data_IF_061498995821
#
_entry.id   IF_061498995821
#
_cell.length_a   1.000
_cell.length_b   1.000
_cell.length_c   1.000
_cell.angle_alpha   90.00
_cell.angle_beta   90.00
_cell.angle_gamma   90.00
#
_symmetry.space_group_name_H-M   'P 1'
#
loop_
_entity.id
_entity.type
_entity.pdbx_description
1 polymer ?
#
# COMPACT_ATOMS: atom_id res chain seq x y z
N UNK A 1 6.61 11.12 -18.80
CA UNK A 1 6.19 11.22 -17.41
C UNK A 1 6.91 11.16 -16.32
N UNK A 2 7.17 11.49 -15.38
CA UNK A 2 8.54 10.92 -14.58
C UNK A 2 8.19 9.72 -13.32
N UNK A 3 8.60 8.71 -13.66
CA UNK A 3 8.30 7.59 -12.83
C UNK A 3 8.49 7.75 -11.36
N UNK A 4 7.92 7.63 -10.26
CA UNK A 4 7.90 8.28 -8.53
C UNK A 4 8.97 6.98 -7.99
N UNK A 5 9.25 6.71 -7.17
CA UNK A 5 9.84 5.59 -6.60
C UNK A 5 8.76 4.52 -6.22
N UNK A 6 7.76 5.44 -5.97
CA UNK A 6 7.07 4.04 -5.33
C UNK A 6 6.75 3.19 -7.28
N UNK A 7 6.93 3.89 -8.36
CA UNK A 7 6.83 3.02 -9.18
C UNK A 7 7.92 2.16 -10.15
N UNK A 8 8.87 3.05 -9.54
CA UNK A 8 9.82 2.16 -9.91
C UNK A 8 10.55 0.66 -8.27
N UNK A 9 9.42 1.10 -7.53
CA UNK A 9 9.82 -0.08 -6.60
C UNK A 9 8.45 -1.01 -7.24
N UNK A 10 7.17 -0.53 -7.31
CA UNK A 10 6.35 -1.70 -8.02
C UNK A 10 6.97 -2.51 -9.67
N UNK A 11 7.13 -1.79 -9.91
CA UNK A 11 7.87 -2.62 -11.67
C UNK A 11 8.86 -3.44 -10.87
N UNK A 12 9.76 -3.03 -10.41
CA UNK A 12 10.60 -4.28 -9.57
C UNK A 12 10.07 -5.59 -8.95
N UNK A 13 9.52 -5.27 -8.12
CA UNK A 13 8.52 -6.33 -7.71
C UNK A 13 7.03 -6.92 -8.74
N UNK A 14 7.20 -6.66 -9.85
CA UNK A 14 6.11 -7.02 -10.48
C UNK A 14 7.24 -7.87 -11.76
N UNK A 15 8.18 -7.93 -11.71
CA UNK A 15 9.27 -8.77 -12.34
C UNK A 15 9.72 -10.14 -11.66
N UNK A 16 8.93 -10.37 -10.24
CA UNK A 16 9.01 -11.44 -10.24
C UNK A 16 7.28 -12.20 -10.28
N UNK A 17 7.22 -13.56 -10.76
CA UNK A 17 6.09 -14.23 -11.55
C UNK A 17 5.06 -14.34 -10.52
N UNK A 18 5.87 -14.68 -9.36
CA UNK A 18 5.11 -14.61 -7.72
C UNK A 18 4.56 -13.34 -7.69
N UNK A 19 5.12 -12.74 -7.50
CA UNK A 19 4.41 -11.18 -7.26
C UNK A 19 3.05 -10.96 -7.90
N UNK A 20 3.99 -10.62 -9.53
CA UNK A 20 2.63 -10.25 -10.19
C UNK A 20 1.42 -10.96 -10.38
N UNK A 21 1.62 -12.34 -10.01
CA UNK A 21 0.41 -13.94 -9.69
C UNK A 21 -0.42 -12.94 -8.86
N UNK A 22 -0.12 -12.54 -7.47
CA UNK A 22 -0.65 -11.97 -6.56
C UNK A 22 -1.02 -11.02 -6.50
N UNK A 23 -0.18 -9.66 -7.21
CA UNK A 23 -1.20 -8.47 -7.08
C UNK A 23 -2.02 -8.58 -8.27
N UNK A 24 -1.84 -9.06 -9.43
CA UNK A 24 -3.08 -9.12 -9.76
C UNK A 24 -4.38 -10.29 -9.80
N UNK A 25 -4.46 -11.02 -8.58
CA UNK A 25 -5.25 -11.81 -8.32
C UNK A 25 -5.68 -11.33 -6.98
N UNK A 26 -5.74 -10.09 -6.62
CA UNK A 26 -5.82 -9.76 -4.68
C UNK A 26 -6.86 -8.47 -5.02
N UNK A 27 -6.44 -7.60 -6.52
CA UNK A 27 -7.38 -6.49 -6.55
C UNK A 27 -7.22 -5.40 -6.03
N UNK A 28 -8.36 -4.33 -5.33
CA UNK A 28 -7.76 -3.27 -5.04
C UNK A 28 -7.43 -3.34 -3.58
N UNK A 29 -7.87 -4.52 -2.39
CA UNK A 29 -7.60 -4.39 -1.51
C UNK A 29 -5.78 -4.75 -1.88
N UNK A 30 -5.35 -5.30 -2.54
CA UNK A 30 -3.71 -5.79 -2.37
C UNK A 30 -3.59 -4.68 -2.85
N UNK A 31 -3.74 -3.66 -3.88
CA UNK A 31 -3.07 -2.46 -4.50
C UNK A 31 -3.08 -1.43 -3.12
N UNK A 32 -3.80 -1.55 -2.13
CA UNK A 32 -3.84 -0.22 -1.08
C UNK A 32 -2.59 -1.19 -0.17
N UNK A 33 -2.70 -2.09 0.45
CA UNK A 33 -1.78 -2.93 1.02
C UNK A 33 -0.58 -2.56 0.32
N UNK A 34 -0.34 -2.89 -0.88
CA UNK A 34 1.05 -2.67 -1.33
C UNK A 34 1.51 -1.50 -1.75
N UNK A 35 0.82 -0.56 -1.53
CA UNK A 35 1.36 0.92 -1.56
C UNK A 35 1.56 1.16 0.07
N UNK A 36 0.67 0.62 0.60
CA UNK A 36 1.71 1.14 2.24
C UNK A 36 2.88 0.13 2.53
N UNK A 37 2.85 -0.53 2.04
CA UNK A 37 4.44 -1.66 2.33
C UNK A 37 5.20 -0.67 1.49
N UNK A 38 5.09 -0.49 0.28
CA UNK A 38 5.92 0.35 -0.55
C UNK A 38 6.30 1.96 0.20
N UNK A 39 5.55 1.98 0.57
CA UNK A 39 6.11 3.84 1.61
C UNK A 39 6.59 3.27 2.33
N UNK A 40 6.37 2.28 3.64
CA UNK A 40 6.87 1.96 4.31
C UNK A 40 8.39 1.78 4.57
N UNK A 41 8.49 0.57 3.25
CA UNK A 41 10.14 0.52 2.68
C UNK A 41 10.74 1.61 2.53
N UNK A 42 10.42 1.74 1.50
CA UNK A 42 10.64 3.43 1.23
C UNK A 42 11.16 4.91 1.92
N UNK A 43 10.61 4.50 3.20
CA UNK A 43 10.69 5.45 4.25
C UNK A 43 12.11 4.61 5.00
N UNK A 44 12.24 3.63 4.70
CA UNK A 44 13.30 2.90 6.22
C UNK A 44 12.68 2.26 7.11
N UNK A 45 11.47 2.29 7.28
CA UNK A 45 10.97 1.44 8.40
C UNK A 45 10.48 0.32 8.44
N UNK A 46 10.37 -0.19 9.16
CA UNK A 46 10.08 -1.60 9.42
C UNK A 46 8.33 -1.25 9.70
N UNK A 47 7.73 -3.06 10.21
CA UNK A 47 6.23 -2.77 10.41
C UNK A 47 6.03 -2.00 12.08
N UNK A 48 7.09 -2.25 12.78
CA UNK A 48 7.02 -2.08 14.09
C UNK A 48 7.09 -0.56 14.40
N UNK A 49 8.19 0.12 13.72
CA UNK A 49 8.37 1.10 13.37
C UNK A 49 6.98 2.59 13.51
N UNK A 50 6.26 1.73 12.07
CA UNK A 50 5.80 2.27 11.73
C UNK A 50 3.99 2.26 12.71
N UNK A 51 3.97 1.14 13.40
CA UNK A 51 2.88 0.97 14.28
C UNK A 51 3.35 2.04 15.69
N UNK A 52 4.31 2.16 15.87
CA UNK A 52 4.77 3.29 16.36
C UNK A 52 4.27 5.02 16.29
N UNK A 53 4.72 5.14 15.10
CA UNK A 53 3.96 6.46 14.11
C UNK A 53 2.25 6.63 14.30
N UNK A 54 1.56 5.37 13.98
CA UNK A 54 0.42 5.42 14.06
C UNK A 54 -0.29 5.26 15.45
N UNK A 55 0.32 4.79 16.90
CA UNK A 55 0.01 4.37 17.95
C UNK A 55 -0.76 3.35 18.00
N UNK A 56 -0.65 2.40 17.42
CA UNK A 56 -1.17 0.96 16.94
C UNK A 56 -0.30 -0.33 16.99
N UNK A 57 -0.94 -1.52 16.98
CA UNK A 57 0.43 -2.78 17.29
C UNK A 57 1.31 -3.21 15.79
N UNK A 58 1.98 -3.56 16.18
CA UNK A 58 2.31 -4.30 14.86
C UNK A 58 1.90 -4.98 14.07
N UNK A 59 0.96 -5.79 14.64
CA UNK A 59 -0.25 -6.55 14.35
C UNK A 59 -1.12 -5.92 13.33
N UNK A 60 -1.88 -4.97 13.74
CA UNK A 60 -2.86 -4.18 13.22
C UNK A 60 -1.39 -3.46 11.59
N UNK A 61 -0.77 -3.31 11.55
CA UNK A 61 0.32 -2.45 10.52
C UNK A 61 0.43 -3.61 9.65
N UNK A 62 0.85 -4.80 10.03
CA UNK A 62 0.84 -5.90 9.14
C UNK A 62 -0.62 -6.55 8.29
N UNK A 63 -1.81 -6.61 9.36
CA UNK A 63 -3.37 -6.66 8.66
C UNK A 63 -3.47 -5.29 7.80
N UNK A 64 -2.64 -4.26 7.51
CA UNK A 64 -2.75 -3.27 6.53
C UNK A 64 -2.25 -3.53 5.21
N UNK A 65 -1.38 -4.43 5.49
CA UNK A 65 -0.37 -4.45 4.40
C UNK A 65 -0.68 -6.08 3.81
N UNK A 66 -2.08 -6.46 4.32
CA UNK A 66 -2.38 -7.52 3.36
C UNK A 66 -3.09 -7.41 2.85
N UNK A 67 -2.85 -8.33 1.81
CA UNK A 67 -4.03 -8.70 0.59
C UNK A 67 -5.14 -8.62 1.24
N UNK A 68 -5.83 -9.17 1.72
CA UNK A 68 -7.13 -9.81 2.15
C UNK A 68 -7.81 -8.86 2.77
N UNK A 69 -7.45 -7.53 3.60
CA UNK A 69 -7.50 -7.03 4.25
C UNK A 69 -8.65 -6.21 3.91
N UNK A 70 -9.73 -5.44 3.78
CA UNK A 70 -10.82 -4.42 2.95
C UNK A 70 -10.92 -3.54 3.97
N UNK A 71 -10.58 -3.53 5.50
CA UNK A 71 -10.66 -2.47 6.73
C UNK A 71 -9.66 -0.97 6.54
N UNK A 72 -9.64 -0.55 5.09
CA UNK A 72 -8.89 0.93 4.76
C UNK A 72 -9.85 1.61 4.54
N UNK A 73 -9.73 2.58 5.95
CA UNK A 73 -10.76 3.61 6.20
C UNK A 73 -10.20 4.38 5.02
N UNK A 74 -10.74 5.61 4.94
CA UNK A 74 -9.99 7.29 4.50
C UNK A 74 -9.43 7.67 5.52
N UNK A 75 -9.92 7.73 6.44
CA UNK A 75 -8.90 7.75 7.74
C UNK A 75 -8.20 7.56 8.05
N UNK A 76 -7.93 6.18 7.95
CA UNK A 76 -6.69 5.05 8.19
C UNK A 76 -5.51 5.39 7.05
N UNK A 77 -5.94 5.57 5.76
CA UNK A 77 -5.14 5.85 5.00
C UNK A 77 -4.56 7.27 5.28
N UNK A 78 -5.12 8.04 5.74
CA UNK A 78 -4.69 9.49 5.77
C UNK A 78 -3.82 9.50 6.57
N UNK A 79 -4.09 8.71 7.74
CA UNK A 79 -3.26 8.92 9.32
C UNK A 79 -1.74 8.23 8.74
N UNK A 80 -1.78 7.25 7.85
CA UNK A 80 -0.76 6.43 7.54
C UNK A 80 0.49 7.05 6.20
N UNK A 81 -0.36 7.76 5.87
CA UNK A 81 0.04 8.98 4.16
C UNK A 81 1.11 9.92 4.98
N UNK A 82 0.51 10.78 6.14
CA UNK A 82 0.74 11.68 7.38
C UNK A 82 2.05 11.23 7.70
N UNK A 83 2.24 9.98 8.35
CA UNK A 83 3.08 9.33 9.23
C UNK A 83 4.15 9.10 8.40
N UNK A 84 4.22 8.55 7.04
CA UNK A 84 5.03 8.60 5.43
C UNK A 84 5.34 9.83 4.90
N UNK A 85 4.91 10.62 5.21
CA UNK A 85 4.73 11.85 4.38
C UNK A 85 4.69 11.61 2.87
N UNK A 86 3.53 11.41 3.32
CA UNK A 86 2.88 11.21 1.26
C UNK A 86 1.33 11.42 2.14
N UNK A 87 0.58 11.62 0.31
CA UNK A 87 -0.80 11.91 0.54
C UNK A 87 -1.81 10.89 0.17
N UNK A 88 -2.94 10.91 0.42
CA UNK A 88 -4.08 9.45 0.03
C UNK A 88 -4.51 10.33 -1.70
N UNK A 89 -4.36 10.05 -2.61
CA UNK A 89 -5.15 10.16 -3.63
C UNK A 89 -6.32 8.95 -4.32
N UNK A 90 -7.83 9.69 -4.18
CA UNK A 90 -8.36 8.29 -4.74
C UNK A 90 -9.70 8.97 -5.64
N UNK A 91 -9.38 8.16 -6.73
CA UNK A 91 -9.63 8.17 -8.03
C UNK A 91 -10.64 7.29 -8.55
N UNK A 92 -11.91 7.79 -8.58
CA UNK A 92 -12.72 6.84 -9.29
C UNK A 92 -12.69 6.30 -10.90
N UNK A 93 -12.79 5.60 -11.25
CA UNK A 93 -12.67 5.18 -13.00
C UNK A 93 -14.13 4.86 -13.26
N UNK A 94 -14.68 5.09 -14.13
CA UNK A 94 -15.96 4.38 -14.71
C UNK A 94 -15.39 3.52 -15.55
N UNK A 95 -16.28 1.99 -14.64
CA UNK A 95 -16.06 0.40 -15.36
C UNK A 95 -16.29 0.38 -16.82
N UNK A 96 -15.54 -0.33 -17.20
CA UNK A 96 -15.85 -0.84 -19.10
C UNK A 96 -17.32 -1.72 -18.75
N UNK A 97 -18.03 -1.12 -19.38
CA UNK A 97 -19.53 -2.48 -19.36
C UNK A 97 -18.91 -2.77 -21.02
N UNK A 98 -18.98 -4.06 -20.64
CA UNK A 98 -18.59 -4.69 -21.40
C UNK A 98 -19.21 -5.38 -22.30
#
# INVERSE_FOLDING_TARGET
MKKTNFDRYLEEQLQDPAFATRFKNAGEAWDVALQIAALRQQAGLSQKDLAKLLKTSQQQVSRLESPGYEGHSLSTLRRVADALHARVHVVFEPAKTG
#
